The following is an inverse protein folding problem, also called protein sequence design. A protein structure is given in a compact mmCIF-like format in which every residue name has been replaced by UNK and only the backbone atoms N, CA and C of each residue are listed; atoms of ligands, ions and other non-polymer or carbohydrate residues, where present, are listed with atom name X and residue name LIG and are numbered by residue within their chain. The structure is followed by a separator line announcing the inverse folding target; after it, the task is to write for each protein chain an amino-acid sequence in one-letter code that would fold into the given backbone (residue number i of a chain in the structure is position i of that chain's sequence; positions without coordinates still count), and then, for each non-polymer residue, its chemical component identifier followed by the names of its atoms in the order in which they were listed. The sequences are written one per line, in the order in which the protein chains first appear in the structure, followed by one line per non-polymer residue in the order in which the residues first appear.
data_IF_084065883813
#
_entry.id   IF_084065883813
#
_cell.length_a   1.000
_cell.length_b   1.000
_cell.length_c   1.000
_cell.angle_alpha   90.00
_cell.angle_beta   90.00
_cell.angle_gamma   90.00
#
_symmetry.space_group_name_H-M   'P 1'
#
loop_
_entity.id
_entity.type
_entity.pdbx_description
1 polymer ?
#
# COMPACT_ATOMS: atom_id res chain seq x y z
N UNK A 1 -43.62 11.25 3.64
CA UNK A 1 -42.97 10.14 3.18
C UNK A 1 -41.32 10.50 2.67
N UNK A 2 -40.68 10.25 3.69
CA UNK A 2 -39.71 8.69 3.22
C UNK A 2 -38.75 9.33 1.78
N UNK A 3 -37.74 9.45 1.76
CA UNK A 3 -36.32 8.50 2.25
C UNK A 3 -35.37 9.36 2.85
N UNK A 4 -34.83 9.06 3.68
CA UNK A 4 -33.69 9.05 4.54
C UNK A 4 -32.54 8.37 3.32
N UNK A 5 -31.21 8.88 2.94
CA UNK A 5 -30.45 7.85 2.26
C UNK A 5 -29.07 8.60 3.05
N UNK A 6 -28.44 8.80 4.47
CA UNK A 6 -27.21 9.03 5.04
C UNK A 6 -26.20 7.74 4.71
N UNK A 7 -25.69 7.80 3.35
CA UNK A 7 -24.81 7.17 2.80
C UNK A 7 -23.57 8.48 3.32
N UNK A 8 -23.18 8.39 4.64
CA UNK A 8 -22.09 8.25 5.36
C UNK A 8 -21.72 7.13 5.85
N UNK A 9 -20.70 6.93 4.37
CA UNK A 9 -19.68 6.14 4.72
C UNK A 9 -19.34 5.30 5.93
N UNK A 10 -20.27 4.17 6.74
CA UNK A 10 -19.20 3.38 8.00
C UNK A 10 -17.64 3.65 7.43
N UNK A 11 -16.86 4.49 8.07
CA UNK A 11 -15.87 4.46 8.31
C UNK A 11 -15.67 3.59 9.29
N UNK A 12 -15.72 2.18 9.19
CA UNK A 12 -15.63 1.65 10.39
C UNK A 12 -13.95 1.51 10.80
N UNK A 13 -13.57 2.01 11.51
CA UNK A 13 -12.21 2.12 12.61
C UNK A 13 -12.32 1.09 13.08
N UNK A 14 -12.32 -0.24 12.21
CA UNK A 14 -11.91 -1.38 12.81
C UNK A 14 -11.01 -2.28 11.96
N UNK A 15 -9.57 -2.08 12.10
CA UNK A 15 -8.36 -2.03 11.47
C UNK A 15 -8.20 -2.49 9.98
N UNK A 16 -7.14 -1.32 9.94
CA UNK A 16 -5.81 -1.46 9.32
C UNK A 16 -5.91 -2.24 7.92
N UNK A 17 -6.63 -2.82 7.54
CA UNK A 17 -6.61 -4.21 7.03
C UNK A 17 -6.69 -3.77 5.46
N UNK A 18 -4.66 -3.82 5.01
CA UNK A 18 -4.88 -3.84 3.76
C UNK A 18 -5.71 -4.82 2.63
N UNK A 19 -6.09 -4.47 1.56
CA UNK A 19 -7.29 -4.93 0.94
C UNK A 19 -7.14 -4.73 -0.28
N UNK A 20 -7.61 -5.62 -1.40
CA UNK A 20 -7.43 -5.26 -2.96
C UNK A 20 -8.08 -4.61 -3.43
N UNK A 21 -8.81 -3.67 -2.87
CA UNK A 21 -9.69 -2.51 -3.45
C UNK A 21 -8.88 -1.49 -3.24
N UNK A 22 -7.87 -1.36 -1.89
CA UNK A 22 -6.88 -0.36 -1.11
C UNK A 22 -5.32 -0.69 -1.98
N UNK A 23 -5.47 -1.51 -2.33
CA UNK A 23 -4.03 -1.69 -3.59
C UNK A 23 -4.03 -1.18 -4.66
N UNK A 24 -5.35 -1.31 -5.24
CA UNK A 24 -5.78 -0.77 -6.12
C UNK A 24 -5.86 0.45 -6.88
N UNK A 25 -6.51 1.01 -5.69
CA UNK A 25 -6.30 2.75 -5.10
C UNK A 25 -5.24 3.03 -5.63
N UNK A 26 -3.64 2.68 -4.29
CA UNK A 26 -2.74 2.98 -4.40
C UNK A 26 -2.14 3.15 -5.63
N UNK A 27 -1.94 1.54 -6.51
CA UNK A 27 -1.38 1.60 -7.90
C UNK A 27 -1.87 2.27 -8.75
N UNK A 28 -3.12 2.77 -8.94
CA UNK A 28 -3.76 3.94 -9.40
C UNK A 28 -3.27 5.13 -9.37
N UNK A 29 -3.13 5.47 -7.95
CA UNK A 29 -2.64 7.26 -7.60
C UNK A 29 -1.22 7.05 -7.77
N UNK A 30 0.09 6.40 -7.87
CA UNK A 30 1.27 6.03 -8.04
C UNK A 30 1.28 6.13 -9.35
N UNK A 31 0.76 5.14 -10.47
CA UNK A 31 0.50 5.42 -11.64
C UNK A 31 0.23 6.46 -12.65
N UNK A 32 -0.87 7.44 -11.65
CA UNK A 32 -0.61 9.09 -12.36
C UNK A 32 0.14 9.92 -11.93
N UNK A 33 1.20 9.51 -10.68
CA UNK A 33 2.08 10.42 -10.46
C UNK A 33 3.72 10.07 -11.23
N UNK A 34 4.08 11.43 -11.75
CA UNK A 34 5.27 11.46 -12.77
C UNK A 34 6.30 11.14 -12.16
N UNK A 35 6.57 11.01 -11.20
CA UNK A 35 7.85 10.38 -9.91
C UNK A 35 6.78 9.90 -8.61
N UNK A 36 7.88 8.88 -8.34
CA UNK A 36 7.54 8.14 -7.01
C UNK A 36 8.27 8.66 -6.08
N UNK A 37 7.94 10.15 -5.00
CA UNK A 37 9.22 10.28 -4.00
C UNK A 37 8.45 9.82 -2.44
N UNK A 38 9.12 10.84 -1.66
CA UNK A 38 8.56 10.59 -0.28
C UNK A 38 7.51 11.55 -0.30
N UNK A 39 7.41 12.54 -0.78
CA UNK A 39 5.83 13.44 -1.26
C UNK A 39 4.41 12.38 -1.72
N UNK A 40 4.91 11.78 -2.56
CA UNK A 40 4.07 10.78 -3.06
C UNK A 40 3.59 9.23 -1.60
N UNK A 41 4.96 9.36 -1.26
CA UNK A 41 4.31 8.29 0.56
C UNK A 41 3.82 9.13 1.38
N UNK A 42 4.34 10.27 1.79
CA UNK A 42 3.60 10.91 2.98
C UNK A 42 2.35 10.96 2.47
N UNK A 43 1.72 11.64 0.89
CA UNK A 43 0.07 11.79 0.92
C UNK A 43 -0.45 10.22 0.92
N UNK A 44 -0.27 9.00 0.34
CA UNK A 44 -0.67 8.20 0.96
C UNK A 44 -1.00 8.12 2.31
N UNK A 45 0.26 8.15 3.06
CA UNK A 45 0.18 7.79 4.42
C UNK A 45 -0.37 8.89 5.15
N UNK A 46 -0.66 10.05 5.03
CA UNK A 46 -1.82 10.69 5.48
C UNK A 46 -3.39 10.04 4.72
N UNK A 47 -3.54 9.25 3.93
CA UNK A 47 -4.69 8.67 3.74
C UNK A 47 -5.39 7.61 4.21
N UNK A 48 -3.58 6.60 4.53
CA UNK A 48 -3.90 5.74 5.27
C UNK A 48 -2.94 5.47 6.34
N UNK A 49 -3.26 6.30 7.35
CA UNK A 49 -2.75 6.40 8.81
C UNK A 49 -1.67 4.98 9.12
N UNK A 50 -2.88 3.84 9.04
CA UNK A 50 -2.39 2.69 10.03
C UNK A 50 -1.11 1.27 8.75
N UNK A 51 -1.47 2.17 7.61
CA UNK A 51 -0.67 1.45 6.55
C UNK A 51 1.04 2.01 6.92
N UNK A 52 1.78 1.38 6.47
CA UNK A 52 3.36 1.91 6.61
C UNK A 52 3.86 1.45 5.28
N UNK A 53 4.37 2.87 4.72
CA UNK A 53 5.16 2.72 3.30
C UNK A 53 6.51 3.09 3.34
N UNK A 54 6.97 1.98 2.57
CA UNK A 54 8.34 2.30 2.34
C UNK A 54 8.73 2.31 0.77
N UNK A 55 9.45 3.01 0.46
CA UNK A 55 10.10 3.42 -0.79
C UNK A 55 11.77 3.12 -0.87
N UNK A 56 12.01 1.87 -1.73
CA UNK A 56 12.76 1.27 -1.95
C UNK A 56 13.40 1.27 -3.18
N UNK A 57 14.86 1.07 -3.83
CA UNK A 57 14.77 0.89 -5.53
C UNK A 57 15.08 -0.70 -5.80
N UNK A 58 14.93 -1.22 -6.72
CA UNK A 58 14.19 -3.03 -6.84
C UNK A 58 15.77 -3.54 -6.89
N UNK A 59 16.86 -3.16 -7.11
CA UNK A 59 18.31 -3.35 -6.61
C UNK A 59 18.64 -3.45 -4.96
N UNK A 60 18.01 -2.79 -4.17
CA UNK A 60 17.97 -3.49 -2.89
C UNK A 60 16.91 -4.28 -2.62
N UNK A 61 15.69 -4.61 -3.45
CA UNK A 61 15.09 -5.63 -2.99
C UNK A 61 15.47 -7.27 -3.49
N UNK A 62 16.01 -7.02 -4.20
CA UNK A 62 16.51 -8.42 -4.79
C UNK A 62 15.56 -9.59 -5.42
N UNK A 63 15.51 -10.80 -5.93
CA UNK A 63 14.63 -11.66 -6.43
C UNK A 63 12.94 -11.84 -5.39
N UNK A 64 13.07 -10.77 -4.74
CA UNK A 64 11.55 -11.50 -4.01
C UNK A 64 10.70 -11.00 -5.52
N UNK A 65 9.27 -11.92 -4.73
CA UNK A 65 8.01 -11.67 -5.93
C UNK A 65 7.72 -10.81 -5.50
N UNK A 66 6.97 -9.70 -6.15
CA UNK A 66 5.98 -8.37 -6.30
C UNK A 66 4.67 -9.14 -5.99
N UNK A 67 3.71 -8.75 -5.07
CA UNK A 67 2.80 -9.39 -5.04
C UNK A 67 1.94 -7.98 -5.88
N UNK A 68 2.34 -6.86 -6.84
CA UNK A 68 1.89 -6.22 -7.97
C UNK A 68 3.10 -5.68 -8.67
N UNK A 69 3.02 -6.24 -9.96
CA UNK A 69 3.47 -5.89 -10.90
C UNK A 69 2.75 -4.51 -11.26
N UNK A 70 3.28 -3.04 -11.14
CA UNK A 70 3.42 -2.11 -12.07
C UNK A 70 4.22 -1.77 -12.95
N UNK A 71 4.16 -0.67 -14.03
CA UNK A 71 4.78 -0.13 -15.22
C UNK A 71 5.85 0.85 -14.19
N UNK A 72 6.91 0.98 -13.94
CA UNK A 72 7.69 1.61 -13.18
C UNK A 72 7.99 1.35 -11.79
N UNK A 73 6.95 0.44 -11.13
CA UNK A 73 7.48 0.17 -9.63
C UNK A 73 7.01 -1.12 -9.41
N UNK A 74 7.23 -1.90 -8.06
CA UNK A 74 6.32 -2.96 -7.50
C UNK A 74 6.05 -2.99 -6.57
N UNK A 75 4.91 -3.24 -5.42
CA UNK A 75 4.47 -3.51 -4.71
C UNK A 75 4.74 -4.98 -4.52
N UNK A 76 5.40 -4.87 -2.73
CA UNK A 76 5.16 -5.90 -1.62
C UNK A 76 4.63 -5.63 -0.80
N UNK A 77 3.79 -6.80 -0.34
CA UNK A 77 3.37 -6.70 0.91
C UNK A 77 3.89 -6.68 1.82
N UNK A 78 3.92 -6.25 3.23
CA UNK A 78 5.23 -6.35 4.20
C UNK A 78 4.00 -6.33 5.74
N UNK A 79 4.25 -7.83 6.56
CA UNK A 79 3.83 -8.22 7.90
C UNK A 79 4.90 -7.73 9.01
N UNK A 80 4.16 -7.18 9.75
CA UNK A 80 5.45 -6.60 10.58
C UNK A 80 4.82 -7.75 12.15
N UNK A 81 6.21 -8.81 12.30
CA UNK A 81 5.97 -9.47 13.05
C UNK A 81 6.08 -8.98 14.45
N UNK A 82 5.38 -9.62 15.43
CA UNK A 82 6.07 -9.18 16.93
C UNK A 82 7.93 -8.90 17.54
N UNK A 83 8.25 -10.35 16.73
CA UNK A 83 9.84 -10.08 16.83
C UNK A 83 10.64 -8.80 16.25
N UNK A 84 10.39 -7.95 15.92
CA UNK A 84 10.82 -6.29 15.35
C UNK A 84 11.66 -6.64 13.85
N UNK A 85 11.21 -8.15 12.97
CA UNK A 85 11.76 -7.91 11.76
C UNK A 85 10.48 -7.60 10.56
N UNK A 86 9.85 -6.81 9.72
CA UNK A 86 9.72 -6.86 8.76
C UNK A 86 9.89 -8.18 7.83
N UNK A 87 8.53 -8.38 7.71
CA UNK A 87 8.71 -9.64 6.74
C UNK A 87 8.12 -9.02 5.23
N UNK A 88 8.22 -9.91 3.97
CA UNK A 88 7.61 -10.11 2.86
C UNK A 88 6.52 -10.92 3.44
N UNK A 89 5.55 -10.65 2.58
CA UNK A 89 4.30 -11.30 2.64
C UNK A 89 3.66 -11.45 1.53
N UNK A 90 2.38 -12.13 1.07
CA UNK A 90 1.65 -12.15 -0.31
C UNK A 90 0.07 -12.67 0.65
N UNK A 91 0.23 -12.83 2.11
CA UNK A 91 -1.17 -12.67 2.38
C UNK A 91 -1.40 -11.12 2.65
N UNK A 92 -2.29 -10.47 2.12
CA UNK A 92 -3.07 -9.20 2.58
C UNK A 92 -3.63 -9.43 3.80
N UNK A 93 -3.85 -10.75 4.05
CA UNK A 93 -5.10 -10.68 5.82
C UNK A 93 -3.50 -10.16 6.42
N UNK A 94 -2.34 -10.38 6.40
CA UNK A 94 -1.46 -10.44 7.58
C UNK A 94 -0.45 -9.22 7.39
N UNK A 95 -0.62 -8.53 5.82
CA UNK A 95 0.25 -7.35 5.19
C UNK A 95 -0.15 -6.07 6.65
N UNK A 96 0.94 -5.01 6.86
CA UNK A 96 0.79 -4.09 8.26
C UNK A 96 1.37 -2.68 7.18
N UNK A 97 1.71 -3.01 5.88
CA UNK A 97 2.23 -2.26 4.66
C UNK A 97 2.57 -2.97 3.66
N UNK A 98 2.87 -1.71 2.96
CA UNK A 98 3.50 -1.58 1.64
C UNK A 98 4.91 -1.16 1.25
N UNK A 99 5.82 -2.09 0.81
CA UNK A 99 7.06 -1.51 -0.04
C UNK A 99 6.68 -1.33 -1.69
N UNK A 100 6.98 0.15 -2.17
CA UNK A 100 7.27 0.35 -3.65
C UNK A 100 8.39 0.57 -3.91
N UNK A 101 8.61 -0.83 -4.84
CA UNK A 101 10.38 -1.25 -5.30
C UNK A 101 9.91 -0.34 -6.75
N UNK A 102 10.88 0.58 -7.09
CA UNK A 102 10.80 1.64 -8.29
C UNK A 102 12.00 0.84 -8.57
N UNK A 103 11.69 0.86 -10.24
CA UNK A 103 12.94 0.04 -11.45
C UNK A 103 13.27 1.71 -11.99
N UNK A 104 14.55 1.65 -12.10
CA UNK A 104 15.07 2.16 -13.11
C UNK A 104 14.58 1.86 -14.22
N UNK A 105 14.25 2.86 -15.57
CA UNK A 105 14.09 2.69 -16.42
C UNK A 105 15.15 3.23 -17.59
#
# INVERSE_FOLDING_TARGET
MSHATTTKCDIDFERGHLSERVLSDIVSQLGNESEISQDTLSRLQVRYPELRFTLCFDEEMGSHEAYIEASGFDLHLVSHRLSGCSSLTQELTQASGVVIALHDR
#
